data_IF_428250938094
#
_entry.id   IF_428250938094
#
_cell.length_a   1.000
_cell.length_b   1.000
_cell.length_c   1.000
_cell.angle_alpha   90.00
_cell.angle_beta   90.00
_cell.angle_gamma   90.00
#
_symmetry.space_group_name_H-M   'P 1'
#
loop_
_entity.id
_entity.type
_entity.pdbx_description
1 polymer ?
#
# COMPACT_ATOMS: atom_id res chain seq x y z
N UNK A 1 -5.49 12.28 -19.89
CA UNK A 1 -6.48 10.67 -20.76
C UNK A 1 -6.04 9.48 -20.56
N UNK A 2 -5.13 8.25 -20.30
CA UNK A 2 -4.42 7.27 -20.57
C UNK A 2 -4.85 6.43 -21.72
N UNK A 3 -3.80 6.35 -22.45
CA UNK A 3 -4.25 4.97 -23.38
C UNK A 3 -3.85 3.76 -22.89
N UNK A 4 -4.64 2.62 -23.71
CA UNK A 4 -4.38 0.94 -23.31
C UNK A 4 -3.00 0.98 -23.04
N UNK A 5 -2.26 1.49 -24.32
CA UNK A 5 -0.88 0.96 -24.30
C UNK A 5 0.08 1.38 -22.77
N UNK A 6 -0.13 2.75 -22.62
CA UNK A 6 0.49 3.57 -21.36
C UNK A 6 -0.24 2.69 -19.99
N UNK A 7 -1.23 1.99 -20.20
CA UNK A 7 -1.38 1.17 -18.72
C UNK A 7 -0.82 -0.63 -19.34
N UNK A 8 -0.46 -1.15 -19.85
CA UNK A 8 0.21 -2.03 -20.25
C UNK A 8 2.16 -2.14 -19.19
N UNK A 9 2.21 -0.67 -19.65
CA UNK A 9 3.81 -0.48 -18.73
C UNK A 9 3.44 0.15 -17.39
N UNK A 10 3.80 -1.63 -16.68
CA UNK A 10 4.10 -1.98 -15.27
C UNK A 10 5.59 -0.34 -15.08
N UNK A 11 5.63 0.64 -14.63
CA UNK A 11 6.55 1.63 -13.77
C UNK A 11 6.92 1.34 -12.23
N UNK A 12 7.94 0.23 -11.78
CA UNK A 12 8.17 0.11 -10.66
C UNK A 12 9.71 -0.15 -10.78
N UNK A 13 10.59 -0.58 -10.00
CA UNK A 13 10.94 0.89 -8.84
C UNK A 13 12.42 1.69 -8.74
N UNK A 14 12.21 2.66 -8.13
CA UNK A 14 13.29 3.79 -8.06
C UNK A 14 14.62 3.14 -8.10
N UNK A 15 15.71 2.99 -9.53
CA UNK A 15 16.82 2.71 -9.39
C UNK A 15 17.57 3.81 -8.36
N UNK A 16 18.37 3.87 -7.38
CA UNK A 16 19.12 4.63 -6.68
C UNK A 16 20.53 4.73 -7.94
N UNK A 17 20.45 5.63 -8.61
CA UNK A 17 21.83 6.01 -9.50
C UNK A 17 22.90 6.60 -9.08
N UNK A 18 23.66 5.54 -8.83
CA UNK A 18 25.01 5.17 -8.38
C UNK A 18 25.67 6.07 -9.27
N UNK A 19 25.64 7.43 -8.72
CA UNK A 19 27.32 8.45 -9.36
C UNK A 19 28.34 7.52 -9.44
N UNK A 20 28.79 6.86 -10.44
CA UNK A 20 30.21 6.42 -10.52
C UNK A 20 30.82 8.10 -11.00
N UNK A 21 31.22 8.69 -10.16
CA UNK A 21 31.84 9.85 -11.10
C UNK A 21 33.82 9.41 -10.56
N UNK A 22 34.49 9.15 -11.46
CA UNK A 22 36.23 8.90 -11.53
C UNK A 22 36.30 9.96 -11.93
N UNK A 23 38.15 10.37 -11.68
CA UNK A 23 39.05 10.99 -11.89
C UNK A 23 39.26 12.59 -11.85
N UNK A 24 39.59 13.33 -11.09
CA UNK A 24 40.81 13.84 -10.94
C UNK A 24 41.37 14.97 -10.15
N UNK A 25 42.31 14.84 -8.93
CA UNK A 25 43.24 15.81 -8.59
C UNK A 25 44.21 16.04 -9.25
N UNK A 26 44.82 17.41 -9.17
CA UNK A 26 45.31 17.93 -8.48
C UNK A 26 45.23 19.72 -8.15
N UNK A 27 45.39 19.88 -7.11
CA UNK A 27 46.67 20.70 -6.78
C UNK A 27 46.47 21.29 -5.09
N UNK A 28 47.59 21.27 -4.45
CA UNK A 28 48.14 21.50 -3.12
C UNK A 28 48.35 23.17 -2.69
N UNK A 29 47.26 22.73 -1.76
CA UNK A 29 47.59 24.36 -0.65
C UNK A 29 46.80 23.84 0.44
N UNK A 30 47.39 23.64 1.65
CA UNK A 30 47.45 23.29 2.94
C UNK A 30 46.32 24.37 3.66
N UNK A 31 45.77 24.02 5.00
CA UNK A 31 45.01 25.21 5.57
C UNK A 31 46.05 24.29 7.06
N UNK A 32 46.31 25.55 7.92
CA UNK A 32 46.93 24.98 9.07
C UNK A 32 45.89 24.85 10.23
N UNK A 33 45.91 24.08 11.17
CA UNK A 33 45.31 24.00 12.62
C UNK A 33 44.46 24.64 13.20
N UNK A 34 43.71 23.84 13.14
CA UNK A 34 42.75 23.69 14.52
C UNK A 34 42.28 22.47 14.75
N UNK A 35 42.77 21.89 16.04
CA UNK A 35 41.86 20.37 16.88
C UNK A 35 40.96 20.85 17.75
N UNK A 36 40.05 20.15 17.44
CA UNK A 36 39.37 20.01 18.18
C UNK A 36 39.17 18.95 18.89
N UNK A 37 40.54 18.34 19.95
CA UNK A 37 39.81 17.75 20.71
C UNK A 37 38.60 15.95 20.52
N UNK A 38 39.35 15.32 19.75
CA UNK A 38 38.82 13.59 20.01
C UNK A 38 39.23 13.89 21.21
N UNK A 39 38.01 13.51 22.53
CA UNK A 39 37.91 12.99 23.63
C UNK A 39 38.82 11.76 23.88
N UNK A 40 39.90 11.48 24.11
CA UNK A 40 40.81 10.33 24.72
C UNK A 40 39.57 9.33 25.19
N UNK A 41 39.39 8.40 25.09
CA UNK A 41 38.28 7.43 25.58
C UNK A 41 39.49 6.94 26.71
N UNK A 42 39.24 7.13 28.03
CA UNK A 42 39.92 6.49 29.08
C UNK A 42 40.65 5.16 28.83
N UNK A 43 41.98 5.28 28.56
CA UNK A 43 42.56 3.65 28.60
C UNK A 43 42.26 3.09 29.60
N UNK A 44 41.71 1.77 30.12
CA UNK A 44 41.55 1.14 31.28
C UNK A 44 42.81 0.97 31.71
N UNK A 45 43.00 1.11 33.42
CA UNK A 45 44.69 0.73 33.59
C UNK A 45 45.19 -0.75 33.34
N UNK A 46 46.44 -0.89 32.67
CA UNK A 46 46.54 -2.32 32.75
C UNK A 46 46.15 -3.07 33.78
N UNK A 47 45.92 -4.37 33.11
CA UNK A 47 45.30 -5.47 34.47
C UNK A 47 46.83 -5.69 34.91
N UNK A 48 46.86 -6.32 36.29
CA UNK A 48 48.37 -6.89 36.32
C UNK A 48 47.91 -8.51 35.69
N UNK A 49 49.40 -8.87 36.04
CA UNK A 49 50.31 -9.97 34.82
C UNK A 49 49.16 -11.31 35.53
N UNK A 50 48.57 -11.65 36.63
CA UNK A 50 47.64 -12.55 37.11
C UNK A 50 46.41 -12.49 36.23
N UNK A 51 45.95 -11.52 35.91
CA UNK A 51 44.65 -11.58 35.81
C UNK A 51 45.08 -11.10 34.41
N UNK A 52 45.63 -10.79 33.54
CA UNK A 52 46.07 -10.66 31.98
C UNK A 52 46.14 -12.22 31.78
N UNK A 53 46.40 -13.06 31.96
CA UNK A 53 46.36 -14.81 31.39
C UNK A 53 45.06 -15.23 31.82
N UNK A 54 43.90 -14.45 32.75
CA UNK A 54 42.67 -14.94 33.29
C UNK A 54 41.93 -14.56 31.95
N UNK A 55 41.96 -12.82 31.58
CA UNK A 55 41.28 -12.68 30.79
C UNK A 55 41.46 -13.18 29.26
N UNK A 56 42.92 -13.57 29.09
CA UNK A 56 43.47 -14.29 28.13
C UNK A 56 43.05 -15.85 28.04
N UNK A 57 42.72 -16.61 28.39
CA UNK A 57 41.75 -17.71 28.46
C UNK A 57 40.50 -17.48 28.17
N UNK A 58 39.73 -16.70 28.90
CA UNK A 58 38.40 -16.44 28.60
C UNK A 58 38.44 -15.98 27.47
N UNK A 59 39.24 -15.19 27.05
CA UNK A 59 39.01 -14.61 25.56
C UNK A 59 38.90 -15.57 24.29
N UNK A 60 40.22 -16.39 24.90
CA UNK A 60 40.49 -18.05 23.57
C UNK A 60 39.44 -19.01 23.93
N UNK A 61 38.65 -19.10 25.40
CA UNK A 61 37.59 -20.34 25.40
C UNK A 61 35.82 -19.54 24.70
N UNK A 62 35.77 -18.29 24.72
CA UNK A 62 34.58 -18.07 24.64
C UNK A 62 34.69 -16.77 23.46
N UNK A 63 33.91 -16.66 22.31
CA UNK A 63 33.87 -15.47 21.57
C UNK A 63 33.40 -13.92 22.14
N UNK A 64 34.05 -13.33 22.40
CA UNK A 64 33.77 -11.88 22.58
C UNK A 64 32.64 -11.26 22.16
N UNK A 65 31.54 -11.18 22.73
CA UNK A 65 30.05 -10.17 22.09
C UNK A 65 29.47 -9.12 22.93
N UNK A 66 29.32 -8.07 22.24
CA UNK A 66 28.71 -6.78 22.41
C UNK A 66 27.27 -6.83 22.34
N UNK A 67 26.65 -6.73 23.60
CA UNK A 67 25.09 -6.70 23.89
C UNK A 67 24.80 -5.38 24.02
N UNK A 68 24.06 -4.68 23.35
CA UNK A 68 22.98 -3.40 24.05
C UNK A 68 22.06 -4.16 24.89
N UNK A 69 22.25 -2.76 26.45
CA UNK A 69 21.61 -3.30 27.32
C UNK A 69 20.52 -2.12 28.05
N UNK A 70 19.68 -2.02 28.39
CA UNK A 70 18.64 -0.98 29.25
C UNK A 70 19.22 -0.67 30.49
N UNK A 71 18.92 0.74 30.94
CA UNK A 71 19.43 0.95 32.26
C UNK A 71 19.57 0.24 33.50
N UNK A 72 18.60 -1.18 33.20
CA UNK A 72 18.48 -1.95 34.33
C UNK A 72 19.62 -3.22 34.03
N UNK A 73 20.16 -3.24 32.77
CA UNK A 73 20.75 -4.27 32.67
C UNK A 73 20.49 -5.71 31.60
N UNK A 74 19.08 -5.07 30.66
CA UNK A 74 18.31 -6.03 30.46
C UNK A 74 18.57 -5.66 29.05
N UNK A 75 18.31 -7.05 28.13
CA UNK A 75 18.51 -6.70 26.50
C UNK A 75 17.56 -5.81 26.16
N UNK A 76 18.29 -4.82 25.22
CA UNK A 76 17.39 -3.69 24.49
C UNK A 76 16.23 -3.81 23.55
N UNK A 77 16.87 -5.00 22.94
CA UNK A 77 15.99 -5.28 21.76
C UNK A 77 15.62 -7.19 22.52
N UNK A 78 14.03 -7.33 22.20
CA UNK A 78 13.48 -9.12 21.83
C UNK A 78 13.34 -9.03 20.65
N UNK A 79 13.99 -10.02 20.00
CA UNK A 79 13.88 -10.60 18.64
C UNK A 79 13.00 -11.93 19.10
N UNK A 80 11.77 -11.98 18.44
CA UNK A 80 10.42 -12.65 17.96
C UNK A 80 10.69 -13.34 16.82
N UNK A 81 11.39 -14.93 16.68
CA UNK A 81 11.12 -15.02 14.94
C UNK A 81 9.64 -15.96 15.03
N UNK A 82 8.88 -15.80 13.56
CA UNK A 82 7.67 -16.61 13.65
C UNK A 82 8.18 -17.36 12.14
N UNK A 83 7.30 -18.63 12.38
CA UNK A 83 7.00 -19.29 11.35
C UNK A 83 5.77 -19.16 10.61
N UNK A 84 6.12 -19.30 9.26
CA UNK A 84 4.75 -19.43 8.22
C UNK A 84 3.67 -20.42 8.94
N UNK A 85 4.45 -21.70 9.62
CA UNK A 85 3.61 -22.47 10.10
C UNK A 85 2.81 -22.25 11.62
N UNK A 86 3.39 -21.44 12.36
CA UNK A 86 3.19 -20.97 13.20
C UNK A 86 1.87 -20.19 13.52
N UNK A 87 0.30 -20.76 14.24
CA UNK A 87 -0.65 -20.10 14.66
C UNK A 87 -0.52 -18.74 15.23
N UNK A 88 -1.21 -17.54 14.61
CA UNK A 88 -0.84 -16.20 15.60
C UNK A 88 -1.66 -15.97 16.85
N UNK A 89 -0.57 -15.90 17.37
CA UNK A 89 -1.06 -16.49 19.17
C UNK A 89 -1.79 -14.62 19.06
N UNK A 90 -2.88 -14.38 18.89
CA UNK A 90 -3.64 -13.61 19.35
C UNK A 90 -3.64 -13.49 20.91
N UNK A 91 -3.69 -12.30 21.33
CA UNK A 91 -4.00 -12.18 23.20
C UNK A 91 -5.25 -11.76 23.18
N UNK A 92 -5.86 -12.55 24.77
CA UNK A 92 -7.21 -12.79 24.99
C UNK A 92 -7.82 -10.99 25.28
N UNK A 93 -6.98 -10.02 25.67
CA UNK A 93 -7.80 -8.73 25.55
C UNK A 93 -8.42 -8.15 23.87
N UNK A 94 -7.82 -8.92 23.01
CA UNK A 94 -8.44 -8.62 21.57
C UNK A 94 -9.43 -9.42 21.61
N UNK A 95 -9.39 -10.59 21.91
CA UNK A 95 -10.82 -11.37 21.84
C UNK A 95 -12.06 -10.93 23.00
N UNK A 96 -11.76 -10.03 24.32
CA UNK A 96 -12.51 -9.80 25.15
C UNK A 96 -12.90 -8.37 24.65
N UNK A 97 -11.95 -7.34 23.89
CA UNK A 97 -12.11 -6.10 23.29
C UNK A 97 -13.46 -6.41 22.13
N UNK A 98 -13.45 -7.85 21.42
CA UNK A 98 -14.17 -8.04 19.94
C UNK A 98 -15.17 -8.38 21.28
N UNK A 99 -15.73 -8.86 22.03
CA UNK A 99 -17.03 -9.49 22.35
C UNK A 99 -17.16 -8.51 22.87
N UNK A 100 -16.62 -7.43 23.85
CA UNK A 100 -17.67 -6.20 24.58
C UNK A 100 -17.89 -5.22 23.12
N UNK A 101 -17.82 -5.02 21.59
CA UNK A 101 -18.44 -4.79 20.84
C UNK A 101 -19.69 -4.98 20.96
N UNK A 102 -21.02 -4.11 20.98
CA UNK A 102 -22.53 -4.38 21.25
C UNK A 102 -22.68 -5.48 19.30
N UNK A 103 -23.19 -6.08 19.46
CA UNK A 103 -23.53 -6.88 18.42
C UNK A 103 -24.70 -5.96 17.75
N UNK A 104 -25.00 -4.90 17.80
CA UNK A 104 -25.74 -4.00 16.74
C UNK A 104 -25.11 -2.37 16.35
N UNK A 105 -24.37 -2.57 15.25
CA UNK A 105 -24.60 -1.47 13.87
C UNK A 105 -23.15 -2.13 12.89
N UNK A 106 -23.81 -2.94 12.19
CA UNK A 106 -23.48 -3.00 10.77
C UNK A 106 -23.34 -1.82 10.22
N UNK A 107 -24.12 -0.39 10.48
CA UNK A 107 -24.37 0.12 9.93
C UNK A 107 -23.57 1.77 10.98
N UNK A 108 -23.02 2.71 9.99
CA UNK A 108 -22.68 3.93 10.86
C UNK A 108 -21.43 4.38 11.48
N UNK A 109 -20.38 4.43 11.26
CA UNK A 109 -18.84 5.37 12.07
C UNK A 109 -18.58 4.28 12.50
N UNK A 110 -17.26 4.18 12.01
CA UNK A 110 -15.54 4.55 12.13
C UNK A 110 -15.59 5.52 12.76
N UNK A 111 -15.81 6.11 14.08
CA UNK A 111 -15.45 7.49 15.48
C UNK A 111 -14.29 7.47 15.43
N UNK A 112 -13.35 8.64 15.03
CA UNK A 112 -13.11 8.93 16.05
C UNK A 112 -11.16 8.80 16.06
N UNK A 113 -10.09 8.73 15.41
CA UNK A 113 -8.86 8.67 15.23
C UNK A 113 -8.46 10.27 15.37
N UNK A 114 -9.60 11.27 15.58
CA UNK A 114 -9.35 13.00 15.76
C UNK A 114 -8.66 13.22 16.62
N UNK A 115 -8.50 12.62 17.97
CA UNK A 115 -8.87 13.25 19.28
C UNK A 115 -7.30 13.92 19.34
N UNK A 116 -6.57 13.81 18.57
CA UNK A 116 -5.55 14.48 18.51
C UNK A 116 -4.75 16.00 18.51
N UNK A 117 -5.73 16.06 17.42
CA UNK A 117 -5.57 17.65 16.93
C UNK A 117 -6.63 18.70 17.38
N UNK A 118 -6.83 20.14 17.32
CA UNK A 118 -7.17 21.21 17.80
C UNK A 118 -8.13 21.73 16.87
N UNK A 119 -9.15 20.61 16.68
CA UNK A 119 -10.60 21.53 16.33
C UNK A 119 -10.52 22.61 15.13
N UNK A 120 -10.58 22.33 13.95
CA UNK A 120 -11.33 23.21 13.64
C UNK A 120 -12.70 22.55 13.28
N UNK A 121 -13.37 23.34 14.19
CA UNK A 121 -15.43 22.68 14.47
C UNK A 121 -16.01 24.11 13.75
N UNK A 122 -15.35 25.03 12.87
CA UNK A 122 -16.37 25.93 12.03
C UNK A 122 -16.07 25.41 10.29
N UNK A 123 -17.29 25.24 10.12
CA UNK A 123 -17.26 24.53 8.77
C UNK A 123 -16.41 23.14 8.19
N UNK A 124 -17.46 22.36 9.29
CA UNK A 124 -16.91 20.92 8.59
C UNK A 124 -17.83 20.75 7.13
N UNK A 125 -17.49 20.99 6.48
CA UNK A 125 -18.45 20.92 5.07
C UNK A 125 -18.28 19.11 4.90
N UNK A 126 -19.87 18.73 4.92
CA UNK A 126 -19.43 17.28 4.62
C UNK A 126 -19.22 16.28 3.51
N UNK A 127 -17.78 16.63 3.29
CA UNK A 127 -17.64 16.03 2.09
C UNK A 127 -17.61 14.52 1.61
N UNK A 128 -17.79 14.22 0.37
CA UNK A 128 -18.46 12.84 -0.17
C UNK A 128 -18.76 12.64 -1.04
N UNK A 129 -18.17 11.06 -1.77
CA UNK A 129 -17.84 11.09 -2.96
C UNK A 129 -19.21 10.44 -3.74
N UNK A 130 -19.16 10.81 -5.21
CA UNK A 130 -20.35 10.45 -6.25
C UNK A 130 -20.16 10.16 -6.75
N UNK A 131 -20.61 9.23 -8.01
CA UNK A 131 -20.25 9.32 -9.17
C UNK A 131 -20.31 10.47 -10.18
N UNK A 132 -19.45 10.61 -10.99
CA UNK A 132 -20.09 11.77 -12.01
C UNK A 132 -20.66 11.89 -12.62
N UNK A 133 -21.66 10.62 -13.01
CA UNK A 133 -22.41 10.19 -13.93
C UNK A 133 -22.90 8.75 -13.91
N UNK A 134 -24.25 8.63 -13.93
CA UNK A 134 -24.78 7.13 -14.19
C UNK A 134 -23.97 6.07 -14.33
N UNK A 135 -22.99 5.43 -13.83
CA UNK A 135 -22.10 4.52 -13.85
C UNK A 135 -22.83 2.84 -13.96
N UNK A 136 -23.94 2.54 -14.42
CA UNK A 136 -24.72 1.82 -14.98
C UNK A 136 -25.05 1.62 -16.64
N UNK A 137 -24.31 0.25 -16.95
CA UNK A 137 -25.35 0.26 -18.24
C UNK A 137 -25.99 -0.87 -18.40
N UNK A 138 -26.67 -0.66 -19.81
CA UNK A 138 -27.61 -1.49 -20.25
C UNK A 138 -26.94 -3.03 -20.31
N UNK A 139 -27.73 -4.10 -20.38
CA UNK A 139 -26.86 -5.56 -20.33
C UNK A 139 -26.32 -5.77 -21.77
N UNK A 140 -27.12 -5.52 -22.79
CA UNK A 140 -26.68 -5.53 -24.10
C UNK A 140 -25.36 -4.68 -24.65
N UNK A 141 -25.23 -3.51 -24.12
CA UNK A 141 -24.24 -2.24 -24.21
C UNK A 141 -22.95 -2.96 -23.38
N UNK A 142 -23.23 -3.47 -22.42
CA UNK A 142 -22.01 -3.92 -21.61
C UNK A 142 -21.86 -5.25 -22.60
N UNK A 143 -22.71 -6.19 -22.63
CA UNK A 143 -22.18 -7.38 -23.40
C UNK A 143 -21.66 -6.94 -24.42
N UNK A 144 -21.89 -6.01 -25.58
CA UNK A 144 -21.00 -5.79 -26.74
C UNK A 144 -20.20 -5.07 -26.32
N UNK A 145 -19.62 -4.25 -25.25
CA UNK A 145 -18.14 -3.99 -24.80
C UNK A 145 -17.68 -4.61 -24.48
N UNK A 146 -18.17 -5.89 -23.61
CA UNK A 146 -17.10 -7.04 -22.97
C UNK A 146 -16.67 -7.85 -24.31
N UNK A 147 -17.20 -8.06 -25.14
CA UNK A 147 -17.21 -8.62 -26.64
C UNK A 147 -16.08 -7.75 -27.28
N UNK A 148 -15.93 -6.52 -27.62
CA UNK A 148 -14.84 -5.88 -28.06
C UNK A 148 -14.17 -5.47 -27.25
N UNK A 149 -13.94 -5.52 -26.13
CA UNK A 149 -12.16 -4.97 -25.10
C UNK A 149 -12.12 -6.42 -24.24
N UNK A 150 -13.00 -7.25 -24.02
CA UNK A 150 -12.61 -8.40 -23.55
C UNK A 150 -13.23 -8.08 -21.97
N UNK A 151 -13.21 -7.08 -21.54
CA UNK A 151 -13.63 -6.89 -20.17
C UNK A 151 -14.30 -5.76 -20.30
N UNK A 152 -15.82 -5.83 -19.19
CA UNK A 152 -16.01 -4.20 -19.53
C UNK A 152 -17.13 -3.87 -17.83
N UNK A 153 -16.95 -2.63 -17.91
CA UNK A 153 -17.25 -2.49 -16.38
C UNK A 153 -18.98 -2.42 -16.32
N UNK A 154 -19.93 -3.05 -15.93
CA UNK A 154 -21.40 -3.11 -15.70
C UNK A 154 -21.73 -2.39 -15.46
N UNK A 155 -21.45 -1.75 -13.48
CA UNK A 155 -22.02 -0.87 -13.18
C UNK A 155 -20.68 -0.44 -12.10
N UNK A 156 -21.09 0.72 -11.58
CA UNK A 156 -20.31 0.97 -10.19
C UNK A 156 -21.41 2.18 -9.31
N UNK A 157 -20.87 1.60 -8.22
CA UNK A 157 -21.40 2.83 -6.73
C UNK A 157 -20.53 2.83 -5.98
N UNK A 158 -21.25 4.29 -4.97
CA UNK A 158 -20.27 4.43 -4.08
C UNK A 158 -20.89 4.53 -2.75
N UNK A 159 -20.03 4.31 -1.63
CA UNK A 159 -20.66 4.04 -0.14
C UNK A 159 -19.79 4.40 0.19
N UNK A 160 -20.22 5.89 1.51
CA UNK A 160 -18.86 6.73 1.96
C UNK A 160 -17.77 6.69 0.86
N UNK A 161 -16.40 6.12 1.20
CA UNK A 161 -15.49 6.13 1.15
C UNK A 161 -14.59 5.12 0.03
N UNK A 162 -15.76 4.57 -0.33
CA UNK A 162 -15.52 3.28 -1.47
C UNK A 162 -16.36 3.01 -2.29
N UNK A 163 -15.70 3.15 -3.48
CA UNK A 163 -16.13 3.10 -5.13
C UNK A 163 -16.25 1.35 -5.19
N UNK A 164 -17.49 0.70 -5.14
CA UNK A 164 -17.50 -0.15 -5.11
C UNK A 164 -18.38 -0.50 -7.16
N UNK A 165 -18.25 -1.94 -7.64
CA UNK A 165 -18.27 -1.97 -8.90
C UNK A 165 -18.59 -3.63 -9.40
N UNK A 166 -18.86 -3.99 -10.30
CA UNK A 166 -18.94 -5.43 -10.94
C UNK A 166 -18.94 -4.83 -12.09
N UNK A 167 -17.68 -6.09 -12.92
CA UNK A 167 -16.94 -5.85 -14.26
C UNK A 167 -17.62 -7.47 -14.78
N UNK A 168 -18.18 -7.31 -16.02
CA UNK A 168 -18.19 -8.37 -16.79
C UNK A 168 -17.12 -8.29 -18.01
N UNK A 169 -15.89 -9.67 -17.36
CA UNK A 169 -14.89 -10.36 -18.19
C UNK A 169 -15.64 -12.05 -19.25
N UNK A 170 -14.99 -11.77 -20.45
CA UNK A 170 -14.82 -12.57 -21.47
C UNK A 170 -13.66 -13.76 -20.81
N UNK A 171 -13.80 -14.61 -19.68
CA UNK A 171 -13.13 -15.68 -19.43
C UNK A 171 -13.43 -17.09 -20.06
N UNK A 172 -12.59 -17.22 -21.18
CA UNK A 172 -12.18 -18.52 -21.58
C UNK A 172 -12.49 -19.92 -20.83
N UNK A 173 -13.21 -20.47 -21.00
CA UNK A 173 -13.03 -22.11 -19.51
C UNK A 173 -11.62 -22.38 -19.63
N UNK A 174 -11.37 -22.30 -18.76
CA UNK A 174 -10.25 -23.10 -18.44
C UNK A 174 -8.96 -22.07 -18.42
N UNK A 175 -8.88 -20.85 -18.57
CA UNK A 175 -7.76 -20.21 -18.43
C UNK A 175 -7.36 -19.31 -16.90
N UNK A 176 -6.70 -18.91 -16.42
CA UNK A 176 -5.95 -18.39 -15.49
C UNK A 176 -6.69 -16.46 -15.80
N UNK A 177 -7.48 -15.77 -15.14
CA UNK A 177 -7.78 -14.13 -15.50
C UNK A 177 -7.41 -13.76 -14.33
N UNK A 178 -6.26 -13.07 -14.13
CA UNK A 178 -6.58 -11.56 -13.46
C UNK A 178 -7.06 -10.27 -14.03
N UNK A 179 -8.41 -10.03 -13.13
CA UNK A 179 -9.45 -9.47 -13.13
C UNK A 179 -8.99 -8.54 -12.20
N UNK A 180 -9.23 -6.73 -12.74
CA UNK A 180 -9.05 -5.64 -11.37
C UNK A 180 -9.89 -4.59 -12.41
N UNK A 181 -9.05 -3.64 -11.29
CA UNK A 181 -9.47 -2.17 -11.67
C UNK A 181 -7.95 -1.54 -11.21
N UNK A 182 -7.68 -0.54 -12.28
CA UNK A 182 -6.39 0.28 -12.73
C UNK A 182 -7.19 1.66 -11.64
N UNK A 183 -6.78 2.52 -10.80
CA UNK A 183 -7.44 3.61 -10.28
C UNK A 183 -6.31 4.54 -9.70
N UNK A 184 -6.26 6.38 -10.18
CA UNK A 184 -5.44 7.05 -9.49
C UNK A 184 -6.68 8.04 -9.31
N UNK A 185 -5.62 8.72 -8.15
CA UNK A 185 -6.28 9.96 -7.29
C UNK A 185 -5.48 11.61 -7.80
N UNK A 186 -4.39 11.26 -8.49
CA UNK A 186 -3.93 12.16 -9.31
C UNK A 186 -3.49 12.50 -10.60
N UNK A 187 -4.91 12.32 -11.71
CA UNK A 187 -4.68 12.38 -13.27
C UNK A 187 -3.78 11.55 -13.58
N UNK A 188 -2.83 10.15 -13.37
CA UNK A 188 -2.64 9.16 -13.76
C UNK A 188 -0.95 9.57 -13.73
N UNK A 189 -0.57 10.40 -12.73
CA UNK A 189 0.67 10.38 -12.29
C UNK A 189 1.02 9.18 -11.17
N UNK A 190 0.62 8.87 -10.61
CA UNK A 190 0.09 7.42 -10.30
C UNK A 190 -0.45 6.62 -9.81
N UNK A 191 -0.95 5.41 -10.19
CA UNK A 191 -1.91 4.52 -9.97
C UNK A 191 -1.45 3.25 -9.35
N UNK A 192 -2.38 2.67 -8.60
CA UNK A 192 -2.84 1.13 -8.01
C UNK A 192 -3.81 0.43 -8.72
N UNK A 193 -3.60 -0.93 -8.14
CA UNK A 193 -4.63 -1.69 -9.20
C UNK A 193 -5.39 -2.52 -8.08
N UNK A 194 -6.82 -2.61 -8.05
CA UNK A 194 -7.32 -3.38 -7.14
C UNK A 194 -8.00 -4.68 -7.68
N UNK A 195 -7.65 -5.88 -7.35
CA UNK A 195 -8.04 -7.46 -7.79
C UNK A 195 -10.04 -7.12 -7.53
N UNK A 196 -10.30 -7.85 -8.56
CA UNK A 196 -11.82 -7.86 -8.27
C UNK A 196 -11.68 -9.60 -8.27
N UNK A 197 -13.17 -9.74 -7.29
CA UNK A 197 -13.04 -11.44 -7.19
C UNK A 197 -14.46 -12.34 -8.09
N UNK A 198 -14.41 -13.06 -8.28
CA UNK A 198 -15.24 -13.69 -8.91
C UNK A 198 -16.65 -13.41 -8.71
N UNK A 199 -17.87 -13.42 -8.76
CA UNK A 199 -19.02 -13.34 -8.29
C UNK A 199 -19.54 -14.75 -8.53
N UNK A 200 -19.62 -15.55 -7.09
CA UNK A 200 -20.59 -17.16 -7.51
C UNK A 200 -22.12 -17.07 -8.19
N UNK A 201 -22.40 -17.80 -9.23
CA UNK A 201 -23.96 -18.36 -9.43
C UNK A 201 -24.37 -17.71 -10.85
N UNK A 202 -23.55 -17.11 -11.88
CA UNK A 202 -23.94 -16.69 -12.88
C UNK A 202 -22.85 -16.63 -14.36
N UNK A 203 -22.50 -17.42 -15.02
CA UNK A 203 -22.04 -17.23 -15.99
C UNK A 203 -22.30 -17.27 -17.46
N UNK A 204 -22.62 -16.19 -17.67
CA UNK A 204 -23.49 -15.79 -19.00
C UNK A 204 -22.72 -15.57 -20.29
N UNK A 205 -22.77 -16.70 -20.85
CA UNK A 205 -22.19 -17.25 -22.34
C UNK A 205 -20.86 -17.13 -22.56
N UNK A 206 -20.06 -17.70 -21.46
CA UNK A 206 -18.69 -17.44 -21.52
C UNK A 206 -17.93 -16.08 -20.70
N UNK A 207 -18.81 -15.85 -20.18
CA UNK A 207 -18.64 -14.10 -19.50
C UNK A 207 -19.08 -14.35 -18.45
N UNK A 208 -17.84 -14.00 -17.28
CA UNK A 208 -18.29 -14.20 -15.60
C UNK A 208 -17.87 -12.91 -15.15
N UNK A 209 -18.59 -12.87 -14.06
CA UNK A 209 -18.79 -11.29 -13.33
C UNK A 209 -17.81 -11.39 -12.29
N UNK A 210 -17.00 -10.25 -11.74
CA UNK A 210 -16.33 -9.90 -10.75
C UNK A 210 -16.85 -8.71 -10.05
N UNK A 211 -16.36 -8.58 -9.13
CA UNK A 211 -17.00 -7.46 -7.88
C UNK A 211 -15.76 -6.74 -7.52
N UNK A 212 -15.28 -5.86 -7.59
CA UNK A 212 -14.33 -4.93 -6.97
C UNK A 212 -14.59 -3.77 -5.55
N UNK A 213 -13.52 -3.15 -5.24
CA UNK A 213 -13.64 -2.31 -4.17
C UNK A 213 -12.65 -1.27 -4.18
N UNK A 214 -12.61 -0.47 -4.24
CA UNK A 214 -11.10 0.76 -4.29
C UNK A 214 -12.06 1.62 -3.29
N UNK A 215 -11.12 2.12 -2.39
CA UNK A 215 -10.89 2.81 -1.09
C UNK A 215 -10.10 3.69 -1.37
N UNK A 216 -10.88 4.76 -1.33
CA UNK A 216 -10.73 6.40 -1.77
C UNK A 216 -10.19 6.68 0.21
N UNK A 217 -8.72 7.60 -0.07
CA UNK A 217 -8.59 8.49 1.32
C UNK A 217 -9.75 9.26 1.35
N UNK A 218 -10.27 9.28 2.92
CA UNK A 218 -11.30 10.00 3.33
C UNK A 218 -10.80 11.85 3.76
N UNK A 219 -9.78 12.36 3.04
CA UNK A 219 -9.41 13.77 2.93
C UNK A 219 -8.88 13.90 1.64
N UNK A 220 -9.63 13.32 0.36
CA UNK A 220 -9.52 14.05 -0.74
C UNK A 220 -9.99 15.62 -0.81
N UNK A 221 -9.23 16.28 -1.58
CA UNK A 221 -9.56 17.89 -1.59
C UNK A 221 -11.05 17.49 -2.33
N UNK A 222 -11.68 19.12 -1.81
CA UNK A 222 -13.13 19.41 -2.88
C UNK A 222 -12.56 19.95 -4.29
N UNK A 223 -13.15 18.65 -4.99
CA UNK A 223 -13.33 18.39 -6.45
C UNK A 223 -12.33 17.80 -6.41
N UNK A 224 -11.89 16.81 -5.46
CA UNK A 224 -10.97 15.71 -6.87
C UNK A 224 -11.56 14.96 -7.36
N UNK A 225 -10.99 14.07 -8.25
CA UNK A 225 -11.44 12.95 -8.86
C UNK A 225 -10.56 12.31 -8.84
N UNK A 226 -11.28 10.65 -8.74
CA UNK A 226 -10.50 9.71 -8.57
C UNK A 226 -11.15 8.55 -10.06
N UNK A 227 -10.13 8.74 -10.96
CA UNK A 227 -10.33 8.41 -11.90
C UNK A 227 -9.88 6.26 -11.92
N UNK A 228 -10.62 5.41 -13.05
CA UNK A 228 -10.78 3.98 -13.22
C UNK A 228 -10.55 3.41 -14.22
N UNK A 229 -9.99 2.43 -14.90
CA UNK A 229 -10.35 1.55 -15.82
C UNK A 229 -10.32 0.75 -15.12
N UNK A 230 -11.01 -0.02 -15.93
CA UNK A 230 -11.26 -1.97 -15.32
C UNK A 230 -10.18 -2.93 -16.74
N UNK A 231 -9.51 -3.93 -16.06
CA UNK A 231 -8.49 -4.59 -16.54
C UNK A 231 -8.86 -6.30 -16.71
N UNK A 232 -8.79 -7.44 -18.06
CA UNK A 232 -8.35 -8.74 -17.41
C UNK A 232 -7.07 -8.69 -17.93
N UNK A 233 -5.96 -9.40 -17.49
CA UNK A 233 -5.00 -9.96 -17.63
C UNK A 233 -5.21 -11.47 -17.93
N UNK A 234 -4.80 -11.90 -19.08
CA UNK A 234 -4.52 -13.55 -19.42
C UNK A 234 -3.09 -13.91 -20.08
N UNK A 235 -3.16 -15.39 -19.76
CA UNK A 235 -1.90 -16.09 -21.11
C UNK A 235 -1.87 -15.38 -22.01
N UNK A 236 -3.22 -14.67 -22.73
CA UNK A 236 -3.48 -14.37 -24.15
C UNK A 236 -2.92 -12.88 -24.34
N UNK A 237 -2.72 -12.42 -23.55
CA UNK A 237 -2.49 -11.00 -23.19
C UNK A 237 -3.47 -9.74 -22.10
N UNK A 238 -3.59 -9.01 -22.70
CA UNK A 238 -4.52 -7.53 -21.45
C UNK A 238 -5.42 -7.05 -22.55
N UNK A 239 -6.71 -6.74 -21.31
CA UNK A 239 -7.90 -6.87 -21.77
C UNK A 239 -8.09 -5.18 -21.19
N UNK A 240 -8.83 -3.89 -21.37
CA UNK A 240 -8.78 -2.83 -20.75
C UNK A 240 -10.26 -2.58 -21.20
N UNK A 241 -11.35 -1.99 -20.19
CA UNK A 241 -11.87 -0.74 -20.66
C UNK A 241 -11.64 0.30 -19.78
N UNK A 242 -10.98 1.45 -20.54
CA UNK A 242 -10.98 2.53 -20.27
C UNK A 242 -11.99 3.56 -20.54
N UNK A 243 -13.35 3.03 -20.65
CA UNK A 243 -14.73 4.16 -21.08
C UNK A 243 -13.82 4.95 -22.60
N UNK A 244 -13.91 4.47 -23.64
CA UNK A 244 -13.50 5.07 -24.86
C UNK A 244 -12.07 6.14 -24.35
N UNK A 245 -11.50 5.92 -23.68
CA UNK A 245 -10.09 7.34 -23.70
C UNK A 245 -10.37 8.00 -22.32
N UNK A 246 -12.05 7.95 -22.06
CA UNK A 246 -12.54 8.86 -21.07
C UNK A 246 -12.46 8.68 -19.65
N UNK A 247 -12.21 7.30 -19.34
CA UNK A 247 -12.02 6.66 -17.94
C UNK A 247 -12.97 6.54 -17.15
N UNK A 248 -13.48 5.60 -16.28
CA UNK A 248 -14.30 6.15 -15.07
C UNK A 248 -14.01 7.39 -14.27
N UNK A 249 -15.04 7.83 -13.28
CA UNK A 249 -14.63 9.29 -13.03
C UNK A 249 -15.31 9.12 -11.39
N UNK A 250 -15.17 9.74 -10.19
CA UNK A 250 -16.09 9.69 -9.15
C UNK A 250 -15.49 10.76 -8.51
N UNK A 251 -16.53 11.88 -8.11
CA UNK A 251 -15.74 13.19 -7.78
C UNK A 251 -16.24 13.08 -5.95
N UNK A 252 -15.10 14.12 -5.42
CA UNK A 252 -15.28 14.84 -3.94
C UNK A 252 -16.08 16.02 -4.07
N UNK A 253 -17.37 15.94 -3.59
CA UNK A 253 -17.76 16.98 -3.60
C UNK A 253 -18.65 17.18 -2.51
N UNK A 254 -18.89 18.81 -1.93
CA UNK A 254 -19.25 19.08 -0.85
C UNK A 254 -20.50 18.60 -0.68
N UNK A 255 -21.78 18.52 0.51
CA UNK A 255 -22.76 18.25 0.15
C UNK A 255 -23.15 19.79 0.87
N UNK A 256 -23.94 19.97 -0.13
CA UNK A 256 -24.86 21.73 -0.07
C UNK A 256 -26.37 21.32 0.64
#
# INVERSE_FOLDING_TARGET
MISPGDMSHSVLPLELQNGHGVDSDPDDSDPEDIYLRDRRRAKSLPAYPEQANLFSRLSQCCRKRVKFADALGLNLASVRHFSITEDPHVPSEVFAALRALPVQHEREQCGDLRAGFPSARDTAVEMRLAPAYEMRLASEVTEARANRCGVALERASVSGWAVRGVILANVLDNSEADVGVRYTFNNWASFADAHALPVSGECVRECQRFSFTVHTPPFLDPDASVYFAVYMRTDRGEFWDNNDGQNFCVQCGRML
#
